data_IF_980978905760
#
_entry.id   IF_980978905760
#
_cell.length_a   1.000
_cell.length_b   1.000
_cell.length_c   1.000
_cell.angle_alpha   90.00
_cell.angle_beta   90.00
_cell.angle_gamma   90.00
#
_symmetry.space_group_name_H-M   'P 1'
#
loop_
_entity.id
_entity.type
_entity.pdbx_description
1 polymer ?
#
# COMPACT_ATOMS: atom_id res chain seq x y z
N UNK A 1 -4.65 31.21 16.42
CA UNK A 1 -5.87 31.19 15.87
C UNK A 1 -5.37 30.87 14.15
N UNK A 2 -4.55 29.89 14.18
CA UNK A 2 -3.65 29.38 12.47
C UNK A 2 -3.47 27.88 13.01
N UNK A 3 -4.71 26.61 12.34
CA UNK A 3 -4.25 25.56 11.97
C UNK A 3 -4.68 25.04 10.71
N UNK A 4 -3.65 25.56 10.02
CA UNK A 4 -3.71 25.47 8.30
C UNK A 4 -3.09 24.08 8.32
N UNK A 5 -4.39 23.11 8.62
CA UNK A 5 -3.80 21.85 8.63
C UNK A 5 -4.70 21.41 6.74
N UNK A 6 -3.59 21.75 5.52
CA UNK A 6 -3.76 21.44 4.47
C UNK A 6 -4.94 20.57 4.00
N UNK A 7 -6.34 20.31 3.96
CA UNK A 7 -7.04 19.43 3.59
C UNK A 7 -6.10 18.60 2.64
N UNK A 8 -5.97 17.34 2.98
CA UNK A 8 -5.54 16.38 1.75
C UNK A 8 -6.38 15.88 1.05
N UNK A 9 -7.40 17.28 -0.11
CA UNK A 9 -7.98 16.57 -1.16
C UNK A 9 -7.51 15.49 -1.93
N UNK A 10 -7.79 14.36 -1.34
CA UNK A 10 -7.34 13.12 -2.53
C UNK A 10 -8.29 13.16 -4.17
N UNK A 11 -7.85 13.28 -4.73
CA UNK A 11 -8.52 13.72 -6.49
C UNK A 11 -9.25 12.28 -6.32
N UNK A 12 -10.33 12.29 -7.11
CA UNK A 12 -11.46 11.43 -7.08
C UNK A 12 -10.86 10.04 -7.96
N UNK A 13 -9.89 10.33 -8.65
CA UNK A 13 -8.80 9.12 -9.59
C UNK A 13 -8.29 8.93 -8.39
N UNK A 14 -7.87 9.26 -7.09
CA UNK A 14 -6.91 8.71 -6.63
C UNK A 14 -7.73 7.68 -5.83
N UNK A 15 -8.99 8.42 -4.93
CA UNK A 15 -10.12 7.62 -4.28
C UNK A 15 -10.78 6.16 -4.87
N UNK A 16 -10.68 6.57 -6.40
CA UNK A 16 -11.44 5.33 -7.24
C UNK A 16 -10.46 4.12 -7.39
N UNK A 17 -9.17 5.01 -7.79
CA UNK A 17 -8.25 3.17 -7.70
C UNK A 17 -7.73 3.16 -6.49
N UNK A 18 -8.06 3.27 -5.22
CA UNK A 18 -7.36 3.12 -4.09
C UNK A 18 -8.61 1.73 -3.84
N UNK A 19 -9.85 2.53 -3.75
CA UNK A 19 -11.24 1.61 -3.71
C UNK A 19 -11.39 0.16 -4.46
N UNK A 20 -10.65 0.29 -5.98
CA UNK A 20 -10.79 -0.74 -6.99
C UNK A 20 -9.76 -1.88 -6.65
N UNK A 21 -8.60 -1.38 -5.64
CA UNK A 21 -7.44 -1.67 -5.72
C UNK A 21 -7.67 -2.79 -3.96
N UNK A 22 -8.70 -1.44 -3.27
CA UNK A 22 -9.18 -2.74 -2.08
C UNK A 22 -9.72 -3.75 -2.56
N UNK A 23 -10.71 -3.94 -2.93
CA UNK A 23 -11.84 -4.37 -3.52
C UNK A 23 -11.01 -5.91 -4.58
N UNK A 24 -10.10 -5.59 -5.37
CA UNK A 24 -9.19 -6.48 -5.82
C UNK A 24 -8.41 -7.17 -4.55
N UNK A 25 -8.02 -6.91 -3.85
CA UNK A 25 -7.29 -7.54 -2.77
C UNK A 25 -7.88 -8.27 -1.76
N UNK A 26 -9.38 -8.03 -1.45
CA UNK A 26 -10.14 -9.36 -0.86
C UNK A 26 -9.96 -10.47 -1.44
N UNK A 27 -10.60 -11.65 -0.46
CA UNK A 27 -10.50 -12.84 -1.39
C UNK A 27 -11.95 -13.20 -1.56
N UNK A 28 -12.14 -13.04 -2.90
CA UNK A 28 -13.09 -13.54 -3.69
C UNK A 28 -12.88 -13.95 -5.04
N UNK A 29 -13.69 -15.35 -5.62
CA UNK A 29 -13.49 -15.94 -6.65
C UNK A 29 -14.40 -15.50 -7.74
N UNK A 30 -15.41 -14.95 -7.45
CA UNK A 30 -16.56 -15.06 -8.75
C UNK A 30 -16.18 -13.61 -9.25
N UNK A 31 -15.21 -12.77 -9.28
CA UNK A 31 -15.03 -11.45 -10.44
C UNK A 31 -13.81 -11.35 -9.90
N UNK A 32 -12.88 -11.93 -10.01
CA UNK A 32 -11.56 -11.31 -9.87
C UNK A 32 -10.94 -11.18 -10.95
N UNK A 33 -11.16 -11.60 -12.20
CA UNK A 33 -10.85 -10.72 -13.66
C UNK A 33 -11.33 -9.33 -13.48
N UNK A 34 -12.08 -9.55 -13.64
CA UNK A 34 -13.33 -7.74 -13.80
C UNK A 34 -12.67 -7.03 -12.61
N UNK A 35 -12.58 -7.48 -11.30
CA UNK A 35 -12.01 -6.78 -10.16
C UNK A 35 -10.28 -6.08 -10.78
N UNK A 36 -9.62 -7.20 -11.27
CA UNK A 36 -8.40 -7.13 -11.70
C UNK A 36 -8.23 -5.73 -12.66
N UNK A 37 -9.03 -5.82 -13.84
CA UNK A 37 -9.31 -5.03 -14.89
C UNK A 37 -9.48 -3.72 -14.58
N UNK A 38 -10.47 -3.39 -13.54
CA UNK A 38 -11.25 -2.34 -12.74
C UNK A 38 -9.64 -1.73 -12.43
N UNK A 39 -8.80 -2.38 -11.37
CA UNK A 39 -8.04 -1.72 -10.56
C UNK A 39 -6.74 -1.15 -11.51
N UNK A 40 -6.25 -1.84 -12.60
CA UNK A 40 -5.69 -1.26 -13.85
C UNK A 40 -6.29 -0.74 -14.39
N UNK A 41 -7.61 -0.43 -14.96
CA UNK A 41 -7.96 1.21 -15.41
C UNK A 41 -7.57 1.98 -14.30
N UNK A 42 -8.22 2.23 -13.37
CA UNK A 42 -8.24 3.07 -12.40
C UNK A 42 -6.35 3.42 -12.13
N UNK A 43 -5.52 2.69 -12.12
CA UNK A 43 -4.19 2.74 -12.40
C UNK A 43 -3.70 3.88 -13.03
N UNK A 44 -4.16 3.46 -14.59
CA UNK A 44 -3.65 4.25 -15.50
C UNK A 44 -3.94 5.49 -15.81
N UNK A 45 -5.53 6.21 -15.05
CA UNK A 45 -5.58 7.65 -14.71
C UNK A 45 -4.40 8.29 -13.53
N UNK A 46 -3.80 8.03 -12.62
CA UNK A 46 -2.62 8.35 -11.76
C UNK A 46 -1.23 8.92 -11.99
N UNK A 47 -1.53 10.35 -11.82
CA UNK A 47 0.29 10.55 -11.83
C UNK A 47 0.68 9.99 -11.08
N UNK A 48 2.32 10.46 -10.97
CA UNK A 48 3.67 9.57 -10.49
C UNK A 48 3.01 10.04 -9.22
N UNK A 49 2.97 11.27 -8.57
CA UNK A 49 2.48 11.48 -7.13
C UNK A 49 1.36 10.76 -6.32
N UNK A 50 0.59 10.22 -7.28
CA UNK A 50 -0.87 9.51 -6.26
C UNK A 50 0.14 7.74 -6.87
N UNK A 51 0.41 7.71 -7.87
CA UNK A 51 1.08 6.22 -7.84
C UNK A 51 2.10 6.03 -6.30
N UNK A 52 2.81 7.08 -6.31
CA UNK A 52 3.59 6.88 -5.07
C UNK A 52 2.90 6.53 -4.15
N UNK A 53 1.41 7.96 -3.37
CA UNK A 53 1.08 7.74 -2.34
C UNK A 53 0.50 5.79 -2.27
N UNK A 54 -0.45 5.56 -3.68
CA UNK A 54 -0.57 4.03 -3.31
C UNK A 54 -0.20 3.23 -2.94
N UNK A 55 1.26 3.34 -3.24
CA UNK A 55 2.45 2.20 -3.01
C UNK A 55 2.72 2.45 -1.54
N UNK A 56 2.86 3.86 -0.99
CA UNK A 56 2.84 3.51 0.47
C UNK A 56 1.94 2.90 1.08
N UNK A 57 0.78 3.46 0.85
CA UNK A 57 -0.81 2.75 1.50
C UNK A 57 -0.75 0.93 1.37
N UNK A 58 0.01 0.77 0.03
CA UNK A 58 0.10 -1.13 0.19
C UNK A 58 1.15 -1.09 1.21
N UNK A 59 2.21 -0.75 0.77
CA UNK A 59 3.45 -0.92 2.05
C UNK A 59 2.81 -1.28 3.53
N UNK A 60 1.81 -0.03 3.64
CA UNK A 60 1.36 -0.03 5.36
C UNK A 60 0.36 -1.50 5.35
N UNK A 61 -0.42 -1.89 4.43
CA UNK A 61 -1.08 -2.94 4.34
C UNK A 61 -0.26 -3.89 4.11
N UNK A 62 0.83 -4.44 3.75
CA UNK A 62 1.54 -5.40 4.05
C UNK A 62 2.39 -5.35 5.52
N UNK A 63 2.96 -4.19 5.92
CA UNK A 63 2.64 -4.18 7.37
C UNK A 63 2.04 -4.41 8.36
N UNK A 64 0.55 -4.31 7.97
CA UNK A 64 -0.50 -4.51 9.03
C UNK A 64 -1.00 -5.95 8.25
N UNK A 65 -1.14 -6.53 7.91
CA UNK A 65 -0.90 -8.06 7.42
C UNK A 65 -0.14 -9.02 8.10
N UNK A 66 1.69 -8.41 7.81
CA UNK A 66 1.87 -9.14 8.71
C UNK A 66 2.23 -9.11 10.54
N UNK A 67 1.88 -7.97 10.88
CA UNK A 67 1.37 -7.55 11.88
C UNK A 67 0.39 -8.76 12.97
N UNK A 68 -0.62 -9.10 12.04
CA UNK A 68 -2.28 -9.39 12.25
C UNK A 68 -1.75 -11.24 11.66
N UNK A 69 -0.31 -11.37 11.34
CA UNK A 69 -0.49 -13.15 10.83
C UNK A 69 -1.34 -13.55 9.75
N UNK A 70 -1.42 -12.28 8.71
CA UNK A 70 -2.88 -12.34 7.80
C UNK A 70 -1.65 -12.66 6.28
N UNK A 71 -3.10 -12.63 5.27
CA UNK A 71 -2.08 -12.93 4.00
C UNK A 71 -1.23 -11.76 3.36
N UNK A 72 -0.03 -11.36 2.85
CA UNK A 72 0.60 -10.92 2.12
C UNK A 72 -0.28 -10.03 0.99
N UNK A 73 -0.31 -8.97 0.43
CA UNK A 73 -0.91 -8.70 -0.21
C UNK A 73 -0.08 -8.46 -1.75
N UNK A 74 1.33 -8.99 -1.39
CA UNK A 74 2.56 -8.79 -2.70
C UNK A 74 2.50 -9.83 -3.93
N UNK A 75 2.12 -11.04 -3.74
CA UNK A 75 1.76 -11.57 -5.00
C UNK A 75 0.45 -11.62 -5.39
N UNK A 76 -0.33 -10.77 -5.20
CA UNK A 76 -1.61 -10.17 -5.88
C UNK A 76 -1.17 -9.03 -6.36
N UNK A 77 -0.21 -8.27 -6.01
CA UNK A 77 0.28 -6.52 -5.90
C UNK A 77 0.80 -6.51 -7.64
N UNK A 78 1.92 -8.06 -7.73
CA UNK A 78 2.60 -8.52 -8.44
C UNK A 78 2.15 -8.91 -10.01
N UNK A 79 1.08 -9.52 -9.60
CA UNK A 79 -0.04 -10.08 -10.68
C UNK A 79 -0.97 -9.06 -11.19
N UNK A 80 -0.99 -8.07 -10.06
CA UNK A 80 -1.95 -6.87 -10.92
C UNK A 80 -1.00 -6.03 -11.95
N UNK A 81 0.52 -5.37 -11.53
CA UNK A 81 1.36 -4.58 -11.84
C UNK A 81 2.50 -4.75 -11.18
N UNK A 82 3.43 -5.11 -12.16
CA UNK A 82 5.26 -5.24 -11.56
C UNK A 82 5.62 -3.81 -10.90
N UNK A 83 5.35 -2.56 -11.70
CA UNK A 83 5.86 -1.13 -11.52
C UNK A 83 5.39 -1.22 -10.34
N UNK A 84 4.06 -1.15 -10.31
CA UNK A 84 3.39 -0.88 -8.43
C UNK A 84 4.15 -2.11 -7.44
N UNK A 85 3.98 -3.15 -7.84
CA UNK A 85 5.05 -3.67 -6.76
C UNK A 85 6.45 -3.33 -6.33
N UNK A 86 7.34 -2.89 -7.70
CA UNK A 86 8.49 -2.50 -7.54
C UNK A 86 8.29 -1.02 -6.15
N UNK A 87 7.77 -0.41 -6.60
CA UNK A 87 7.68 1.17 -5.83
C UNK A 87 6.85 0.74 -4.72
N UNK A 88 5.88 -0.20 -4.83
CA UNK A 88 5.33 -0.53 -2.89
C UNK A 88 6.78 -1.09 -2.20
N UNK A 89 7.57 -1.97 -2.68
CA UNK A 89 8.75 -2.81 -2.12
C UNK A 89 9.60 -1.70 -1.40
N UNK A 90 9.65 -0.41 -2.65
CA UNK A 90 10.69 0.78 -2.11
C UNK A 90 10.31 1.64 -1.07
N UNK A 91 8.80 1.62 -1.31
CA UNK A 91 7.78 2.52 -0.13
C UNK A 91 8.33 1.53 1.33
N UNK A 92 8.42 0.28 1.23
CA UNK A 92 8.21 -0.81 2.09
C UNK A 92 9.67 -0.13 3.28
N UNK A 93 10.98 -0.24 2.16
CA UNK A 93 12.22 -0.20 2.99
C UNK A 93 12.34 1.18 3.50
N UNK A 94 11.25 2.28 3.14
CA UNK A 94 11.24 3.94 3.62
C UNK A 94 10.30 3.99 4.57
N UNK A 95 9.45 3.10 5.41
CA UNK A 95 8.44 3.02 6.40
C UNK A 95 8.98 3.02 7.63
N UNK A 96 8.88 4.37 8.61
CA UNK A 96 9.44 4.70 9.68
C UNK A 96 8.69 3.91 10.64
N UNK A 97 9.57 3.26 11.58
CA UNK A 97 9.18 1.77 12.01
C UNK A 97 9.98 0.38 11.93
N UNK A 98 10.18 -0.20 10.69
CA UNK A 98 11.47 -0.77 10.21
C UNK A 98 12.91 -0.57 10.48
N UNK A 99 12.87 0.83 10.65
CA UNK A 99 14.22 1.29 10.56
C UNK A 99 14.56 1.05 12.02
N UNK A 100 13.63 1.02 13.11
CA UNK A 100 13.67 1.57 14.37
C UNK A 100 13.75 0.41 14.99
N UNK A 101 12.99 -0.51 14.56
CA UNK A 101 13.41 -2.37 15.17
C UNK A 101 14.72 -2.73 14.51
N UNK A 102 15.13 -2.22 13.64
CA UNK A 102 16.11 -2.76 13.53
C UNK A 102 17.10 -2.17 14.39
N UNK A 103 17.05 -1.18 15.55
CA UNK A 103 17.78 -0.36 16.16
C UNK A 103 17.74 -0.92 17.84
N UNK A 104 16.36 -1.43 17.88
CA UNK A 104 16.18 -2.16 19.38
C UNK A 104 16.40 -3.56 19.64
N UNK A 105 17.14 -4.41 18.27
CA UNK A 105 17.57 -5.55 18.31
C UNK A 105 19.33 -5.62 19.55
N UNK A 106 19.56 -4.97 20.21
CA UNK A 106 20.87 -5.02 20.77
C UNK A 106 20.85 -4.32 22.18
N UNK A 107 19.78 -4.50 22.29
CA UNK A 107 20.02 -4.60 24.29
C UNK A 107 19.00 -5.65 24.79
N UNK A 108 20.21 -6.62 24.74
CA UNK A 108 19.83 -7.43 25.92
C UNK A 108 20.74 -6.78 26.98
N UNK A 109 19.52 -6.65 28.07
CA UNK A 109 19.83 -5.99 29.12
C UNK A 109 19.73 -7.77 30.18
N UNK A 110 20.86 -8.00 30.10
CA UNK A 110 20.77 -9.04 31.33
C UNK A 110 21.43 -8.77 32.55
N UNK A 111 20.37 -8.61 33.68
CA UNK A 111 20.55 -8.25 35.18
C UNK A 111 20.15 -9.60 35.87
#
# INVERSE_FOLDING_TARGET
MSTTIAELSLSPAYRLAQRSLACWLEPGKAEARRAAFVARAALSGLDLTERSRIARWLAWLEVAAQSRGGLSPQARVQRLDASLHQAMQDALTRLPGQTVAARTGKHRRSA
#
